data_IF_314075464129
#
_entry.id   IF_314075464129
#
_cell.length_a   1.000
_cell.length_b   1.000
_cell.length_c   1.000
_cell.angle_alpha   90.00
_cell.angle_beta   90.00
_cell.angle_gamma   90.00
#
_symmetry.space_group_name_H-M   'P 1'
#
loop_
_entity.id
_entity.type
_entity.pdbx_description
1 polymer ?
#
# COMPACT_ATOMS: atom_id res chain seq x y z
N UNK A 1 63.68 6.61 17.11
CA UNK A 1 62.87 6.09 17.74
C UNK A 1 61.27 6.19 17.98
N UNK A 2 60.50 5.54 17.46
CA UNK A 2 58.48 5.55 17.26
C UNK A 2 58.30 6.98 17.30
N UNK A 3 57.57 7.04 16.09
CA UNK A 3 56.90 8.59 15.76
C UNK A 3 55.44 8.18 17.36
N UNK A 4 54.63 8.69 17.26
CA UNK A 4 52.78 9.10 17.29
C UNK A 4 52.45 10.26 18.13
N UNK A 5 52.25 11.38 17.49
CA UNK A 5 50.92 11.91 16.73
C UNK A 5 50.07 12.29 18.26
N UNK A 6 49.92 13.37 18.23
CA UNK A 6 48.98 15.18 18.18
C UNK A 6 47.42 14.36 18.40
N UNK A 7 46.40 14.91 19.24
CA UNK A 7 45.11 14.86 18.36
C UNK A 7 44.37 15.12 20.26
N UNK A 8 44.67 16.81 20.18
CA UNK A 8 44.19 17.57 21.29
C UNK A 8 42.12 17.32 20.65
N UNK A 9 41.48 17.28 22.01
CA UNK A 9 39.64 17.31 21.68
C UNK A 9 39.54 18.30 20.94
N UNK A 10 37.98 18.75 20.51
CA UNK A 10 37.41 19.56 19.84
C UNK A 10 35.91 19.01 20.01
N UNK A 11 35.00 19.81 21.34
CA UNK A 11 33.83 19.54 21.79
C UNK A 11 33.02 20.70 21.44
N UNK A 12 32.53 20.31 20.07
CA UNK A 12 31.81 21.56 19.05
C UNK A 12 29.85 21.32 20.03
N UNK A 13 29.85 22.48 21.05
CA UNK A 13 28.10 22.69 21.00
C UNK A 13 27.70 23.53 19.63
N UNK A 14 26.98 23.27 18.97
CA UNK A 14 25.86 24.02 17.86
C UNK A 14 24.44 23.84 18.47
N UNK A 15 24.13 24.85 18.88
CA UNK A 15 22.83 25.10 19.12
C UNK A 15 22.03 25.93 18.24
N UNK A 16 21.73 24.86 17.04
CA UNK A 16 20.91 25.41 15.69
C UNK A 16 19.27 25.40 15.72
N UNK A 17 18.73 26.49 16.04
CA UNK A 17 17.52 26.48 15.67
C UNK A 17 16.78 26.30 14.27
N UNK A 18 16.21 24.54 14.24
CA UNK A 18 15.97 23.96 12.61
C UNK A 18 14.43 24.63 13.11
N UNK A 19 13.49 25.36 12.33
CA UNK A 19 12.37 24.59 12.25
C UNK A 19 12.35 23.80 12.34
N UNK A 20 10.93 23.18 12.71
CA UNK A 20 10.24 21.54 12.41
C UNK A 20 9.76 22.23 11.06
N UNK A 21 10.41 20.86 10.43
CA UNK A 21 9.83 21.12 9.09
C UNK A 21 8.22 20.36 8.96
N UNK A 22 7.21 21.01 7.93
CA UNK A 22 6.05 21.10 8.57
C UNK A 22 4.98 19.98 8.78
N UNK A 23 4.13 20.45 8.96
CA UNK A 23 2.36 19.19 9.49
C UNK A 23 2.93 17.83 8.31
N UNK A 24 3.85 16.81 8.24
CA UNK A 24 3.61 15.65 7.19
C UNK A 24 2.05 15.47 7.16
N UNK A 25 1.31 16.16 6.42
CA UNK A 25 0.26 15.47 6.22
C UNK A 25 0.28 13.59 5.86
N UNK A 26 -0.12 13.63 7.44
CA UNK A 26 -0.36 11.87 7.04
C UNK A 26 -1.61 11.34 6.63
N UNK A 27 -1.01 11.60 4.61
CA UNK A 27 -2.71 10.72 4.18
C UNK A 27 -2.24 9.54 4.54
N UNK A 28 -3.39 9.65 5.60
CA UNK A 28 -4.05 8.44 5.65
C UNK A 28 -4.40 6.84 4.80
N UNK A 29 -3.18 6.63 4.65
CA UNK A 29 -3.35 5.32 3.33
C UNK A 29 -4.42 4.68 3.71
N UNK A 30 -5.28 4.65 2.67
CA UNK A 30 -6.80 4.12 3.39
C UNK A 30 -6.64 2.44 3.28
N UNK A 31 -6.75 2.16 4.75
CA UNK A 31 -6.26 0.12 5.06
C UNK A 31 -7.19 -0.63 3.63
N UNK A 32 -6.09 -1.00 3.08
CA UNK A 32 -6.57 -1.88 1.93
C UNK A 32 -7.14 -3.56 2.42
N UNK A 33 -8.01 -3.28 2.64
CA UNK A 33 -8.59 -4.77 2.74
C UNK A 33 -9.99 -4.92 2.47
N UNK A 34 -9.78 -6.37 2.16
CA UNK A 34 -11.21 -7.25 1.55
C UNK A 34 -12.39 -7.72 2.32
N UNK A 35 -13.43 -7.37 2.23
CA UNK A 35 -14.57 -7.91 2.75
C UNK A 35 -14.26 -9.34 2.60
N UNK A 36 -14.82 -11.13 3.57
CA UNK A 36 -15.09 -11.64 3.10
C UNK A 36 -16.18 -12.31 2.37
N UNK A 37 -16.65 -11.72 1.74
CA UNK A 37 -17.99 -11.29 0.61
C UNK A 37 -17.63 -10.80 -0.31
N UNK A 38 -16.66 -10.30 -0.41
CA UNK A 38 -15.90 -8.84 -1.45
C UNK A 38 -16.37 -9.69 -2.76
N UNK A 39 -16.35 -11.01 -3.69
CA UNK A 39 -16.91 -11.40 -5.10
C UNK A 39 -18.54 -10.58 -5.25
N UNK A 40 -19.07 -10.39 -4.03
CA UNK A 40 -20.49 -10.16 -3.92
C UNK A 40 -20.93 -8.75 -4.34
N UNK A 41 -19.90 -8.00 -4.03
CA UNK A 41 -19.89 -6.65 -3.63
C UNK A 41 -18.78 -5.97 -4.67
N UNK A 42 -19.03 -5.65 -5.92
CA UNK A 42 -18.29 -5.46 -7.31
C UNK A 42 -17.97 -3.72 -6.97
N UNK A 43 -18.72 -2.94 -6.90
CA UNK A 43 -18.35 -1.58 -6.83
C UNK A 43 -17.53 -1.50 -6.08
N UNK A 44 -17.23 -1.85 -4.78
CA UNK A 44 -16.76 -1.31 -3.26
C UNK A 44 -15.62 -2.17 -3.67
N UNK A 45 -15.50 -3.50 -4.24
CA UNK A 45 -14.48 -4.46 -4.42
C UNK A 45 -13.50 -3.50 -5.40
N UNK A 46 -13.98 -2.92 -6.90
CA UNK A 46 -13.06 -2.09 -7.33
C UNK A 46 -12.89 -1.06 -6.57
N UNK A 47 -13.18 -0.26 -5.64
CA UNK A 47 -12.73 0.91 -4.85
C UNK A 47 -10.92 0.69 -4.56
N UNK A 48 -11.46 -0.62 -3.34
CA UNK A 48 -10.44 -1.31 -2.98
C UNK A 48 -9.34 -1.88 -3.62
N UNK A 49 -9.35 -2.21 -4.85
CA UNK A 49 -8.39 -2.63 -5.49
C UNK A 49 -8.12 -1.19 -6.19
N UNK A 50 -8.59 -0.28 -6.56
CA UNK A 50 -7.89 1.52 -7.08
C UNK A 50 -6.99 1.47 -5.94
N UNK A 51 -7.54 1.75 -4.55
CA UNK A 51 -6.90 1.77 -3.41
C UNK A 51 -5.20 1.59 -3.20
N UNK A 52 -5.32 -0.09 -3.51
CA UNK A 52 -4.82 -0.72 -3.67
C UNK A 52 -3.46 -0.67 -4.36
N UNK A 53 -3.69 -0.24 -5.84
CA UNK A 53 -2.91 0.12 -7.28
C UNK A 53 -2.44 1.91 -6.73
N UNK A 54 -3.02 2.26 -6.14
CA UNK A 54 -2.63 3.65 -5.99
C UNK A 54 -1.96 3.79 -4.81
N UNK A 55 -1.92 2.79 -3.69
CA UNK A 55 -0.91 2.19 -2.91
C UNK A 55 0.25 2.03 -3.21
N UNK A 56 0.38 0.92 -4.84
CA UNK A 56 1.55 0.65 -5.24
C UNK A 56 1.52 -0.57 -5.00
N UNK A 57 0.38 -1.41 -4.55
CA UNK A 57 0.56 -2.79 -4.56
C UNK A 57 1.27 -3.42 -5.86
N UNK A 58 1.59 -5.31 -5.93
CA UNK A 58 1.64 -5.34 -7.08
C UNK A 58 0.10 -6.18 -7.09
N UNK A 59 -0.22 -6.41 -8.24
CA UNK A 59 -1.15 -7.50 -8.91
C UNK A 59 -1.40 -8.72 -8.30
N UNK A 60 0.20 -9.87 -7.76
CA UNK A 60 -0.09 -11.36 -7.15
C UNK A 60 -0.26 -10.25 -5.18
N UNK A 61 0.15 -9.08 -4.95
CA UNK A 61 -0.38 -8.57 -3.91
C UNK A 61 -2.27 -9.13 -3.52
N UNK A 62 -2.43 -8.27 -4.27
CA UNK A 62 -3.92 -7.95 -4.61
C UNK A 62 -5.01 -9.15 -4.51
N UNK A 63 -4.33 -9.66 -5.61
CA UNK A 63 -5.33 -11.22 -5.71
C UNK A 63 -4.91 -12.16 -4.60
N UNK A 64 -3.68 -12.32 -4.14
CA UNK A 64 -3.19 -12.97 -3.25
C UNK A 64 -4.27 -12.74 -1.70
N UNK A 65 -4.27 -11.63 -1.75
CA UNK A 65 -5.34 -10.84 -0.14
C UNK A 65 -6.60 -10.93 -0.62
N UNK A 66 -7.22 -10.65 -1.86
CA UNK A 66 -8.50 -10.86 -1.84
C UNK A 66 -8.74 -12.50 -1.87
N UNK A 67 -8.10 -13.48 -2.17
CA UNK A 67 -7.96 -15.00 -2.11
C UNK A 67 -8.15 -15.33 -0.91
N UNK A 68 -7.26 -15.35 -0.02
CA UNK A 68 -7.44 -15.05 1.32
C UNK A 68 -8.61 -14.20 2.32
N UNK A 69 -8.76 -13.09 1.91
CA UNK A 69 -10.24 -13.00 2.30
C UNK A 69 -11.41 -13.47 2.20
N UNK A 70 -11.82 -14.33 0.97
CA UNK A 70 -12.63 -14.65 0.57
C UNK A 70 -13.42 -16.08 1.35
N UNK A 71 -14.17 -15.92 1.86
CA UNK A 71 -14.81 -16.73 2.26
C UNK A 71 -16.11 -17.84 1.75
N UNK A 72 -15.74 -18.99 1.67
CA UNK A 72 -16.39 -19.83 0.44
C UNK A 72 -18.21 -20.09 1.27
N UNK A 73 -18.16 -19.81 2.43
CA UNK A 73 -19.85 -20.28 3.44
C UNK A 73 -20.63 -19.04 3.18
N UNK A 74 -19.97 -17.74 2.39
CA UNK A 74 -20.63 -16.86 1.97
C UNK A 74 -20.74 -16.41 0.87
N UNK A 75 -19.59 -16.98 0.02
CA UNK A 75 -19.75 -16.37 -1.17
C UNK A 75 -19.96 -17.32 -2.01
N UNK A 76 -19.81 -19.21 -2.03
CA UNK A 76 -19.96 -20.24 -2.50
C UNK A 76 -18.86 -20.44 -3.94
N UNK A 77 -18.06 -19.42 -3.49
CA UNK A 77 -16.48 -19.21 -4.76
C UNK A 77 -15.42 -19.89 -4.32
N UNK A 78 -14.97 -20.89 -4.46
CA UNK A 78 -13.34 -21.44 -4.20
C UNK A 78 -12.86 -20.30 -4.02
N UNK A 79 -11.59 -20.74 -3.27
CA UNK A 79 -10.22 -19.92 -3.85
C UNK A 79 -9.87 -20.04 -5.39
N UNK A 80 -9.54 -20.32 -5.85
CA UNK A 80 -9.20 -20.58 -7.46
C UNK A 80 -10.01 -19.20 -8.59
N UNK A 81 -11.24 -19.73 -8.11
CA UNK A 81 -12.12 -18.87 -8.63
C UNK A 81 -12.00 -17.14 -7.98
N UNK A 82 -11.62 -17.42 -7.02
CA UNK A 82 -11.99 -16.11 -6.33
C UNK A 82 -10.54 -15.14 -6.74
N UNK A 83 -9.15 -16.24 -6.84
CA UNK A 83 -8.03 -15.35 -7.32
C UNK A 83 -8.34 -14.58 -8.64
N UNK A 84 -9.20 -15.64 -9.79
CA UNK A 84 -9.64 -15.46 -11.12
C UNK A 84 -10.67 -14.24 -10.95
N UNK A 85 -11.24 -13.90 -10.56
CA UNK A 85 -12.28 -12.97 -9.78
C UNK A 85 -11.53 -11.77 -9.75
N UNK A 86 -10.23 -11.90 -8.69
CA UNK A 86 -10.14 -10.39 -8.20
C UNK A 86 -8.33 -10.22 -9.52
N UNK A 87 -8.57 -11.31 -10.19
CA UNK A 87 -7.45 -10.55 -11.21
C UNK A 87 -8.13 -10.11 -12.28
N UNK A 88 -9.41 -10.65 -12.72
CA UNK A 88 -10.37 -9.81 -13.95
C UNK A 88 -11.05 -8.24 -13.20
N UNK A 89 -11.18 -8.03 -12.03
CA UNK A 89 -11.25 -6.85 -11.17
C UNK A 89 -10.12 -5.82 -11.11
N UNK A 90 -8.90 -6.58 -10.97
CA UNK A 90 -7.59 -5.68 -11.66
C UNK A 90 -7.71 -4.92 -12.55
N UNK A 91 -8.18 -5.81 -14.25
CA UNK A 91 -8.29 -5.07 -15.38
C UNK A 91 -9.60 -4.73 -15.42
N UNK A 92 -10.75 -4.35 -14.75
CA UNK A 92 -11.54 -3.54 -14.98
C UNK A 92 -11.26 -2.41 -14.17
N UNK A 93 -10.29 -2.51 -12.87
CA UNK A 93 -10.52 -1.18 -12.56
C UNK A 93 -9.65 -0.22 -12.96
N UNK A 94 -8.26 -0.68 -13.69
CA UNK A 94 -7.38 0.01 -14.34
C UNK A 94 -7.79 0.85 -15.43
N UNK A 95 -9.26 -0.07 -16.06
CA UNK A 95 -9.72 1.06 -17.11
C UNK A 95 -11.04 1.96 -16.82
N UNK A 96 -11.97 1.60 -15.74
CA UNK A 96 -13.38 2.17 -16.01
C UNK A 96 -12.91 3.78 -14.21
N UNK A 97 -12.12 2.97 -13.43
CA UNK A 97 -12.71 3.88 -12.19
C UNK A 97 -11.42 4.09 -11.43
N UNK A 98 -10.07 4.45 -11.51
CA UNK A 98 -8.76 5.06 -10.74
C UNK A 98 -8.57 6.28 -11.11
N UNK A 99 -8.97 7.24 -11.17
CA UNK A 99 -8.53 8.40 -10.95
C UNK A 99 -7.22 9.00 -10.57
N UNK A 100 -6.81 8.25 -9.18
CA UNK A 100 -5.33 8.73 -9.12
C UNK A 100 -4.26 7.97 -9.75
N UNK A 101 -4.51 7.00 -10.49
CA UNK A 101 -3.29 6.30 -11.65
C UNK A 101 -3.33 7.22 -13.01
N UNK A 102 -4.48 7.81 -13.49
CA UNK A 102 -4.32 9.14 -14.18
C UNK A 102 -4.06 10.25 -14.20
N UNK A 103 -3.28 10.85 -12.60
CA UNK A 103 -3.02 11.41 -12.42
C UNK A 103 -1.57 11.76 -12.28
N UNK A 104 -0.55 11.89 -13.31
CA UNK A 104 0.64 12.01 -13.71
C UNK A 104 0.67 12.90 -14.58
#
# INVERSE_FOLDING_TARGET
MKKLLYGVSLTIPLLGMGALPGMIATASADQVTFLPDWPNHRNQTEKTICAALAQGWSRRQIVSTAEKANNYDLTGVDSDEAAERADAYIDAARYEDCPTLNAS
#
